data_IF_358437969385
#
_entry.id   IF_358437969385
#
_cell.length_a   1.000
_cell.length_b   1.000
_cell.length_c   1.000
_cell.angle_alpha   90.00
_cell.angle_beta   90.00
_cell.angle_gamma   90.00
#
_symmetry.space_group_name_H-M   'P 1'
#
loop_
_entity.id
_entity.type
_entity.pdbx_description
1 polymer ?
#
# COMPACT_ATOMS: atom_id res chain seq x y z
N UNK A 1 -27.44 -6.08 23.90
CA UNK A 1 -26.66 -4.68 23.44
C UNK A 1 -25.25 -4.70 23.24
N UNK A 2 -24.13 -4.92 22.71
CA UNK A 2 -23.03 -4.99 23.00
C UNK A 2 -22.73 -3.93 22.24
N UNK A 3 -21.46 -2.54 23.09
CA UNK A 3 -21.14 -1.39 23.06
C UNK A 3 -20.23 -1.98 21.81
N UNK A 4 -20.81 -0.56 20.91
CA UNK A 4 -19.57 0.14 20.18
C UNK A 4 -17.86 0.21 20.69
N UNK A 5 -17.29 -0.86 20.20
CA UNK A 5 -16.43 0.09 20.43
C UNK A 5 -15.75 0.92 19.59
N UNK A 6 -15.85 2.63 20.57
CA UNK A 6 -15.18 3.58 19.85
C UNK A 6 -13.43 3.43 19.29
N UNK A 7 -13.05 3.24 17.96
CA UNK A 7 -11.86 3.09 17.76
C UNK A 7 -10.99 4.87 17.52
N UNK A 8 -10.36 4.82 18.25
CA UNK A 8 -9.35 6.73 18.99
C UNK A 8 -9.02 7.09 17.25
N UNK A 9 -9.45 8.21 17.07
CA UNK A 9 -8.97 8.67 15.16
C UNK A 9 -7.64 8.55 15.10
N UNK A 10 -6.70 8.14 15.64
CA UNK A 10 -5.22 8.25 15.82
C UNK A 10 -4.45 7.39 15.20
N UNK A 11 -5.28 6.39 14.42
CA UNK A 11 -4.56 5.18 13.64
C UNK A 11 -5.04 5.07 12.11
N UNK A 12 -5.60 5.90 11.83
CA UNK A 12 -5.99 5.98 10.24
C UNK A 12 -5.01 7.08 9.73
N UNK A 13 -3.66 7.45 9.97
CA UNK A 13 -2.70 8.17 9.66
C UNK A 13 -1.34 8.03 9.42
N UNK A 14 -0.85 7.42 7.72
CA UNK A 14 -0.05 7.31 7.03
C UNK A 14 0.51 8.32 6.04
N UNK A 15 -0.75 8.31 4.85
CA UNK A 15 -0.48 9.12 4.15
C UNK A 15 -0.68 10.84 4.79
N UNK A 16 -2.25 10.45 5.64
CA UNK A 16 -2.50 12.06 6.40
C UNK A 16 -1.69 12.98 7.46
N UNK A 17 -0.93 11.73 7.63
CA UNK A 17 0.21 12.41 8.85
C UNK A 17 1.26 13.44 7.98
N UNK A 18 1.44 13.30 6.75
CA UNK A 18 2.55 14.28 6.42
C UNK A 18 1.87 15.87 5.60
N UNK A 19 0.76 15.41 5.51
CA UNK A 19 0.00 16.48 4.59
C UNK A 19 -1.26 17.24 5.03
N UNK A 20 -2.05 16.68 6.23
CA UNK A 20 -3.01 17.05 7.35
C UNK A 20 -4.70 16.76 6.40
N UNK A 21 -4.23 16.28 4.89
CA UNK A 21 -5.76 16.14 4.46
C UNK A 21 -6.98 15.57 4.80
N UNK A 22 -7.64 16.03 4.78
CA UNK A 22 -9.44 15.10 5.20
C UNK A 22 -9.83 14.70 3.81
N UNK A 23 -9.97 13.30 3.92
CA UNK A 23 -10.59 12.24 3.13
C UNK A 23 -11.46 11.86 3.94
N UNK A 24 -12.44 12.12 2.93
CA UNK A 24 -13.92 11.08 3.06
C UNK A 24 -13.36 9.18 3.52
N UNK A 25 -13.62 8.69 4.80
CA UNK A 25 -13.54 7.69 5.10
C UNK A 25 -14.36 6.37 3.83
N UNK A 26 -15.44 7.03 3.25
CA UNK A 26 -16.28 5.67 2.36
C UNK A 26 -16.38 6.54 1.02
N UNK A 27 -16.01 5.68 -0.22
CA UNK A 27 -16.48 5.86 -1.27
C UNK A 27 -18.01 5.72 -1.37
N UNK A 28 -18.63 7.08 -2.63
CA UNK A 28 -20.07 6.97 -2.22
C UNK A 28 -20.72 6.18 -2.98
N UNK A 29 -21.27 5.07 -2.29
CA UNK A 29 -21.86 3.74 -2.45
C UNK A 29 -23.43 4.07 -3.23
N UNK A 30 -23.41 5.16 -2.68
CA UNK A 30 -24.78 5.62 -4.16
C UNK A 30 -24.24 6.30 -5.53
N UNK A 31 -23.11 6.33 -5.65
CA UNK A 31 -22.73 6.34 -7.21
C UNK A 31 -22.74 5.35 -8.34
N UNK A 32 -21.76 4.34 -6.98
CA UNK A 32 -21.78 3.33 -7.40
C UNK A 32 -22.82 2.27 -7.79
N UNK A 33 -23.92 2.76 -7.09
CA UNK A 33 -25.19 1.49 -7.43
C UNK A 33 -25.80 2.42 -8.17
N UNK A 34 -25.82 3.81 -8.40
CA UNK A 34 -25.79 4.49 -9.65
C UNK A 34 -25.85 4.27 -11.06
N UNK A 35 -24.42 3.60 -11.07
CA UNK A 35 -23.39 2.93 -12.19
C UNK A 35 -24.28 1.51 -12.56
N UNK A 36 -24.25 0.59 -11.53
CA UNK A 36 -24.84 -1.00 -11.35
C UNK A 36 -26.19 -1.18 -11.73
N UNK A 37 -27.02 0.16 -11.94
CA UNK A 37 -28.84 0.01 -11.74
C UNK A 37 -28.42 0.35 -13.35
N UNK A 38 -27.77 0.50 -14.21
CA UNK A 38 -27.90 1.43 -15.22
C UNK A 38 -27.73 -0.16 -16.16
N UNK A 39 -28.98 -0.30 -16.80
CA UNK A 39 -29.35 -2.12 -17.81
C UNK A 39 -28.71 -1.55 -19.45
N UNK A 40 -28.36 0.18 -19.20
CA UNK A 40 -28.44 0.52 -20.70
C UNK A 40 -26.54 0.20 -21.15
N UNK A 41 -25.53 0.15 -20.15
CA UNK A 41 -24.17 0.04 -20.03
C UNK A 41 -23.67 -1.26 -20.06
N UNK A 42 -22.66 -1.96 -21.01
CA UNK A 42 -21.59 -2.92 -21.59
C UNK A 42 -21.03 -3.36 -19.80
N UNK A 43 -20.59 -4.55 -19.50
CA UNK A 43 -19.80 -4.80 -18.40
C UNK A 43 -18.82 -3.99 -18.27
N UNK A 44 -18.13 -3.95 -19.48
CA UNK A 44 -17.36 -3.38 -19.39
C UNK A 44 -16.98 -1.79 -19.13
N UNK A 45 -17.76 -1.28 -19.84
CA UNK A 45 -17.93 0.01 -19.69
C UNK A 45 -18.59 0.50 -17.63
N UNK A 46 -19.10 -0.57 -17.37
CA UNK A 46 -19.54 -0.26 -15.95
C UNK A 46 -18.25 -0.09 -15.02
N UNK A 47 -17.15 -1.54 -15.12
CA UNK A 47 -15.67 -1.33 -15.24
C UNK A 47 -14.58 -0.07 -15.11
N UNK A 48 -15.18 0.44 -16.22
CA UNK A 48 -14.46 1.46 -16.27
C UNK A 48 -14.69 3.08 -15.31
N UNK A 49 -16.33 2.91 -15.38
CA UNK A 49 -16.74 3.99 -14.45
C UNK A 49 -16.71 3.76 -12.83
N UNK A 50 -16.88 2.45 -12.45
CA UNK A 50 -16.01 2.07 -10.86
C UNK A 50 -14.95 2.47 -10.72
N UNK A 51 -13.96 2.42 -11.67
CA UNK A 51 -12.67 2.78 -11.93
C UNK A 51 -12.15 4.30 -11.77
N UNK A 52 -13.37 4.99 -12.39
CA UNK A 52 -13.04 6.54 -12.60
C UNK A 52 -14.20 6.88 -10.79
N UNK A 53 -14.60 6.09 -10.47
CA UNK A 53 -15.53 6.92 -9.26
C UNK A 53 -14.06 6.14 -8.02
N UNK A 54 -13.30 5.24 -8.23
CA UNK A 54 -11.86 4.86 -7.65
C UNK A 54 -10.80 5.63 -7.36
N UNK A 55 -10.49 6.38 -8.43
CA UNK A 55 -9.51 7.07 -8.75
C UNK A 55 -10.25 8.98 -8.30
N UNK A 56 -11.39 8.89 -8.59
CA UNK A 56 -11.63 10.35 -8.13
C UNK A 56 -11.69 10.59 -6.52
N UNK A 57 -12.43 9.24 -6.08
CA UNK A 57 -12.19 9.19 -4.48
C UNK A 57 -10.54 8.98 -3.99
N UNK A 58 -10.17 8.51 -4.61
CA UNK A 58 -8.35 8.55 -4.46
C UNK A 58 -7.38 9.57 -4.74
N UNK A 59 -8.05 10.46 -5.31
CA UNK A 59 -7.13 11.10 -5.79
C UNK A 59 -5.81 11.12 -6.80
N UNK A 60 -6.49 9.79 -7.25
CA UNK A 60 -4.95 9.64 -8.24
C UNK A 60 -3.98 10.08 -8.82
N UNK A 61 -4.53 11.14 -9.74
CA UNK A 61 -3.75 12.18 -10.21
C UNK A 61 -2.68 12.82 -9.63
N UNK A 62 -3.58 13.51 -8.68
CA UNK A 62 -2.96 14.38 -7.53
C UNK A 62 -2.21 13.68 -6.80
N UNK A 63 -2.10 12.29 -6.44
CA UNK A 63 -1.02 11.45 -5.58
C UNK A 63 0.30 11.35 -6.70
N UNK A 64 -0.22 10.86 -7.94
CA UNK A 64 0.91 10.89 -8.85
C UNK A 64 1.65 11.94 -8.80
N UNK A 65 1.23 12.92 -9.08
CA UNK A 65 1.81 14.24 -9.26
C UNK A 65 2.83 14.92 -7.94
N UNK A 66 2.24 14.52 -6.53
CA UNK A 66 3.09 14.19 -5.33
C UNK A 66 3.51 13.59 -5.20
N UNK A 67 3.91 12.41 -6.03
CA UNK A 67 4.95 11.29 -5.76
C UNK A 67 6.01 11.76 -6.79
N UNK A 68 5.79 12.22 -7.88
CA UNK A 68 6.74 12.65 -8.93
C UNK A 68 7.48 13.69 -8.22
N UNK A 69 7.12 15.12 -7.53
CA UNK A 69 7.55 16.18 -6.83
C UNK A 69 8.41 16.37 -5.34
N UNK A 70 7.64 15.66 -4.55
CA UNK A 70 7.70 15.14 -3.47
C UNK A 70 8.82 14.09 -2.98
N UNK A 71 8.32 12.70 -3.35
CA UNK A 71 9.12 11.51 -3.62
C UNK A 71 10.38 11.08 -4.95
N UNK A 72 10.69 12.27 -5.49
CA UNK A 72 11.47 11.67 -6.23
C UNK A 72 12.37 10.21 -6.06
N UNK A 73 13.38 10.31 -4.67
CA UNK A 73 14.04 9.61 -4.53
C UNK A 73 13.34 8.22 -3.50
N UNK A 74 12.11 7.82 -3.89
CA UNK A 74 11.50 7.31 -2.48
C UNK A 74 11.73 6.06 -3.10
N UNK A 75 12.08 5.21 -4.39
CA UNK A 75 12.42 3.89 -4.80
C UNK A 75 13.62 3.69 -4.23
N UNK A 76 14.92 4.68 -4.38
CA UNK A 76 16.20 4.60 -3.90
C UNK A 76 16.13 4.20 -2.29
N UNK A 77 15.15 5.66 -1.65
CA UNK A 77 15.75 5.21 -0.02
C UNK A 77 14.86 3.43 0.66
N UNK A 78 13.73 3.78 -0.29
CA UNK A 78 13.33 1.70 -0.37
C UNK A 78 14.27 0.79 -0.21
N UNK A 79 14.80 1.07 -1.22
CA UNK A 79 16.02 -0.39 -1.79
C UNK A 79 17.31 -0.01 -0.32
N UNK A 80 17.61 1.02 0.63
CA UNK A 80 18.73 1.40 0.92
C UNK A 80 18.07 0.84 2.82
N UNK A 81 16.56 1.48 2.57
CA UNK A 81 15.75 0.96 3.71
C UNK A 81 15.78 -0.65 4.16
N UNK A 82 15.60 -1.04 3.11
CA UNK A 82 15.86 -3.01 2.70
C UNK A 82 17.11 -3.51 2.91
N UNK A 83 17.98 -3.05 2.27
CA UNK A 83 19.10 -3.49 2.36
C UNK A 83 19.82 -2.94 3.69
N UNK A 84 19.31 -2.24 4.93
CA UNK A 84 19.90 -2.00 6.21
C UNK A 84 19.66 -2.98 7.34
N UNK A 85 20.93 -3.46 8.21
CA UNK A 85 20.22 -3.57 9.46
C UNK A 85 19.63 -3.91 9.63
N UNK A 86 18.21 -3.11 9.80
CA UNK A 86 16.94 -2.39 10.95
C UNK A 86 16.26 -3.15 10.34
N UNK A 87 16.19 -3.35 8.74
CA UNK A 87 15.14 -4.30 8.20
C UNK A 87 15.10 -5.49 8.31
N UNK A 88 16.53 -5.95 8.75
CA UNK A 88 16.59 -7.56 8.61
C UNK A 88 16.44 -7.73 10.25
N UNK A 89 16.71 -6.92 10.97
CA UNK A 89 16.81 -7.17 12.40
C UNK A 89 14.82 -7.30 12.58
N UNK A 90 14.19 -6.15 12.00
CA UNK A 90 12.45 -6.31 11.91
C UNK A 90 12.11 -7.42 11.16
N UNK A 91 12.69 -8.00 10.52
CA UNK A 91 12.47 -9.25 9.53
C UNK A 91 12.32 -10.42 10.52
N UNK A 92 13.58 -10.38 11.22
CA UNK A 92 14.16 -12.07 12.42
C UNK A 92 13.10 -11.44 13.25
N UNK A 93 12.83 -10.32 14.27
CA UNK A 93 12.19 -10.18 14.93
C UNK A 93 10.65 -10.27 14.58
N UNK A 94 10.17 -10.41 13.28
CA UNK A 94 8.43 -10.67 13.22
C UNK A 94 9.01 -12.57 12.97
N UNK A 95 9.47 -13.00 12.44
CA UNK A 95 9.43 -14.22 12.08
C UNK A 95 9.45 -14.89 13.61
N UNK A 96 9.97 -14.76 14.80
CA UNK A 96 10.24 -15.16 15.76
C UNK A 96 9.05 -15.01 16.67
N UNK A 97 8.22 -13.74 16.56
CA UNK A 97 7.04 -13.53 16.96
C UNK A 97 6.16 -14.12 16.81
N UNK A 98 5.62 -14.61 15.28
CA UNK A 98 4.46 -15.22 15.14
C UNK A 98 4.80 -17.00 14.22
N UNK A 99 6.08 -17.07 14.02
CA UNK A 99 6.11 -18.61 14.04
C UNK A 99 6.66 -19.68 15.05
N UNK A 100 6.70 -21.45 14.54
CA UNK A 100 6.76 -21.93 15.68
C UNK A 100 8.29 -22.05 15.10
N UNK A 101 8.95 -22.49 16.19
CA UNK A 101 10.28 -22.35 16.47
C UNK A 101 11.37 -23.34 15.59
N UNK A 102 10.63 -24.36 15.14
CA UNK A 102 11.02 -25.12 14.64
C UNK A 102 11.45 -24.47 12.47
N UNK A 103 10.34 -23.78 12.19
CA UNK A 103 10.29 -23.34 11.02
C UNK A 103 10.92 -21.94 10.43
N UNK A 104 11.47 -20.81 12.15
CA UNK A 104 12.07 -20.01 11.87
C UNK A 104 13.40 -19.68 11.36
N UNK A 105 13.98 -20.21 11.47
CA UNK A 105 15.63 -20.39 11.20
C UNK A 105 15.04 -20.60 9.32
N UNK A 106 14.44 -21.52 9.05
CA UNK A 106 13.91 -21.92 7.12
C UNK A 106 13.69 -20.46 6.83
N UNK A 107 12.81 -19.77 7.67
CA UNK A 107 11.86 -19.40 7.10
C UNK A 107 12.75 -17.34 6.78
N UNK A 108 13.37 -16.99 8.07
CA UNK A 108 14.66 -16.42 8.11
C UNK A 108 15.36 -16.37 6.97
N UNK A 109 16.01 -17.54 6.57
CA UNK A 109 17.09 -17.60 5.60
C UNK A 109 16.32 -17.33 4.10
N UNK A 110 15.29 -18.20 3.66
CA UNK A 110 14.39 -17.68 2.53
C UNK A 110 13.62 -16.56 2.64
N UNK A 111 13.33 -15.67 3.55
CA UNK A 111 12.80 -14.34 3.83
C UNK A 111 14.00 -13.59 2.94
N UNK A 112 15.08 -13.50 3.32
CA UNK A 112 16.45 -12.68 3.46
C UNK A 112 17.07 -13.09 1.96
N UNK A 113 17.15 -14.08 1.53
CA UNK A 113 16.88 -14.83 0.34
C UNK A 113 16.07 -13.65 -0.86
N UNK A 114 15.11 -14.00 -0.58
CA UNK A 114 13.91 -13.53 -1.27
C UNK A 114 14.23 -11.63 -1.30
N UNK A 115 14.04 -10.94 -0.56
CA UNK A 115 14.40 -9.89 -0.02
C UNK A 115 15.87 -9.29 -1.08
N UNK A 116 16.84 -9.87 -0.96
CA UNK A 116 18.14 -9.79 -1.29
C UNK A 116 17.81 -9.81 -3.06
N UNK A 117 16.94 -10.79 -3.18
CA UNK A 117 16.66 -10.98 -4.81
C UNK A 117 15.87 -9.99 -5.37
N UNK A 118 15.04 -9.43 -4.66
CA UNK A 118 14.15 -8.20 -4.71
C UNK A 118 15.36 -7.20 -5.24
N UNK A 119 16.15 -6.51 -4.06
CA UNK A 119 16.42 -5.63 -4.35
C UNK A 119 17.90 -5.35 -5.50
N UNK A 120 18.49 -6.74 -5.72
CA UNK A 120 19.05 -7.14 -7.00
C UNK A 120 18.09 -6.49 -8.50
N UNK A 121 17.36 -7.00 -8.31
CA UNK A 121 16.06 -6.46 -9.20
C UNK A 121 15.97 -5.04 -9.63
N UNK A 122 16.18 -4.22 -8.33
CA UNK A 122 15.80 -3.03 -7.98
C UNK A 122 16.75 -2.18 -8.87
N UNK A 123 18.00 -2.27 -7.89
CA UNK A 123 19.41 -2.28 -8.66
C UNK A 123 19.10 -2.21 -10.18
N UNK A 124 19.19 -3.23 -10.95
CA UNK A 124 19.08 -3.35 -12.27
C UNK A 124 17.68 -2.76 -12.91
N UNK A 125 16.65 -2.56 -12.68
CA UNK A 125 16.01 -1.61 -13.10
C UNK A 125 16.21 -0.08 -13.12
N UNK A 126 16.91 0.03 -11.95
CA UNK A 126 17.83 1.47 -11.67
C UNK A 126 18.92 1.67 -13.19
N UNK A 127 19.77 1.02 -13.02
CA UNK A 127 21.01 0.75 -14.09
C UNK A 127 20.09 0.59 -15.25
N UNK A 128 19.21 0.28 -15.51
CA UNK A 128 18.18 0.71 -16.79
C UNK A 128 17.90 1.72 -17.38
N UNK A 129 16.98 2.62 -16.44
CA UNK A 129 16.42 3.83 -16.66
C UNK A 129 17.39 4.83 -17.36
#
# INVERSE_FOLDING_TARGET
MPATKTYSPAVIAELRTVTGRSMPINQSTRDYFGVGDREKLAYEEKLERYRELADAHLQATAFEDFRATALPNLDEAMVEYVESAEFDELLVRIIRAEERPEMQELLIERSRALVGAWAAEEHAAEAGR
#
